data_IF_850853239832
#
_entry.id   IF_850853239832
#
_cell.length_a   1.000
_cell.length_b   1.000
_cell.length_c   1.000
_cell.angle_alpha   90.00
_cell.angle_beta   90.00
_cell.angle_gamma   90.00
#
_symmetry.space_group_name_H-M   'P 1'
#
loop_
_entity.id
_entity.type
_entity.pdbx_description
1 polymer ?
#
# COMPACT_ATOMS: atom_id res chain seq x y z
N UNK A 1 -9.02 29.10 -15.23
CA UNK A 1 -10.30 29.51 -14.14
C UNK A 1 -10.11 28.45 -13.06
N UNK A 2 -9.48 29.20 -11.82
CA UNK A 2 -9.61 28.67 -10.97
C UNK A 2 -10.94 28.29 -10.13
N UNK A 3 -11.61 26.63 -10.38
CA UNK A 3 -12.70 26.66 -10.01
C UNK A 3 -12.43 26.66 -8.76
N UNK A 4 -12.70 27.06 -7.41
CA UNK A 4 -12.54 27.38 -6.43
C UNK A 4 -13.30 26.57 -5.67
N UNK A 5 -12.81 25.02 -5.41
CA UNK A 5 -12.96 23.83 -4.78
C UNK A 5 -13.15 23.89 -3.27
N UNK A 6 -14.08 24.95 -2.88
CA UNK A 6 -14.27 25.45 -1.00
C UNK A 6 -14.49 23.83 -0.44
N UNK A 7 -13.30 23.62 0.28
CA UNK A 7 -13.15 22.92 1.66
C UNK A 7 -14.15 21.54 2.00
N UNK A 8 -13.52 20.54 2.18
CA UNK A 8 -13.92 18.86 1.85
C UNK A 8 -15.40 18.98 2.44
N UNK A 9 -16.68 18.19 1.66
CA UNK A 9 -18.01 18.16 1.67
C UNK A 9 -18.43 16.73 1.77
N UNK A 10 -19.21 16.99 3.36
CA UNK A 10 -19.21 15.51 4.11
C UNK A 10 -20.75 15.30 3.44
N UNK A 11 -21.38 14.03 3.07
CA UNK A 11 -22.49 13.45 2.58
C UNK A 11 -22.92 12.73 4.09
N UNK A 12 -24.49 13.61 4.94
CA UNK A 12 -24.43 12.67 6.32
C UNK A 12 -26.32 11.78 5.32
N UNK A 13 -25.91 11.39 6.53
CA UNK A 13 -27.43 10.25 6.23
C UNK A 13 -28.33 11.02 7.19
N UNK A 14 -29.62 10.55 7.43
CA UNK A 14 -30.58 11.20 8.03
C UNK A 14 -31.15 11.40 9.46
N UNK A 15 -29.89 11.31 10.16
CA UNK A 15 -29.79 11.44 11.83
C UNK A 15 -28.93 12.72 11.78
N UNK A 16 -27.81 13.18 10.57
CA UNK A 16 -26.84 14.01 10.86
C UNK A 16 -25.66 12.94 10.57
N UNK A 17 -24.95 11.94 10.74
CA UNK A 17 -24.02 11.51 10.95
C UNK A 17 -23.24 11.58 9.24
N UNK A 18 -22.18 11.55 9.54
CA UNK A 18 -20.95 12.14 8.58
C UNK A 18 -20.84 10.56 7.69
N UNK A 19 -21.06 10.26 6.82
CA UNK A 19 -21.27 8.70 6.06
C UNK A 19 -20.05 8.71 4.33
N UNK A 20 -19.88 9.73 4.07
CA UNK A 20 -19.40 9.83 3.28
C UNK A 20 -18.15 11.02 2.95
N UNK A 21 -16.84 11.52 2.70
CA UNK A 21 -16.49 12.76 1.97
C UNK A 21 -16.50 12.98 0.28
N UNK A 22 -16.55 14.42 0.22
CA UNK A 22 -16.25 14.63 -1.44
C UNK A 22 -14.58 15.18 -1.77
N UNK A 23 -13.89 14.37 -2.00
CA UNK A 23 -12.41 15.20 -2.09
C UNK A 23 -11.69 15.30 -3.24
N UNK A 24 -11.28 16.16 -3.88
CA UNK A 24 -10.30 16.24 -5.23
C UNK A 24 -9.47 14.94 -5.25
N UNK A 25 -9.78 14.82 -6.66
CA UNK A 25 -8.88 13.62 -7.66
C UNK A 25 -7.13 13.45 -6.89
N UNK A 26 -7.11 14.47 -7.31
CA UNK A 26 -5.57 14.44 -6.45
C UNK A 26 -5.22 14.41 -5.48
N UNK A 27 -6.10 14.99 -4.23
CA UNK A 27 -5.74 14.59 -2.86
C UNK A 27 -5.86 12.99 -2.63
N UNK A 28 -7.48 12.63 -2.93
CA UNK A 28 -7.44 11.02 -2.93
C UNK A 28 -6.48 10.01 -3.75
N UNK A 29 -5.75 10.66 -5.06
CA UNK A 29 -4.51 9.70 -5.71
C UNK A 29 -3.27 9.90 -4.70
N UNK A 30 -3.24 10.85 -3.90
CA UNK A 30 -2.06 11.25 -3.22
C UNK A 30 -2.02 9.86 -1.75
N UNK A 31 -3.32 10.11 -1.37
CA UNK A 31 -3.23 9.25 -0.18
C UNK A 31 -3.34 8.06 -0.38
N UNK A 32 -3.30 7.65 -1.34
CA UNK A 32 -4.17 6.29 -2.06
C UNK A 32 -2.28 5.62 -2.18
N UNK A 33 -1.55 6.32 -2.85
CA UNK A 33 0.46 6.47 -3.04
C UNK A 33 0.74 6.02 -1.47
N UNK A 34 0.32 7.14 -0.57
CA UNK A 34 0.82 7.39 0.50
C UNK A 34 0.67 5.87 1.55
N UNK A 35 -0.37 5.17 1.20
CA UNK A 35 -0.86 4.41 1.74
C UNK A 35 -0.32 2.90 1.05
N UNK A 36 0.35 2.68 0.22
CA UNK A 36 1.12 2.01 -1.04
C UNK A 36 2.66 1.99 -0.15
N UNK A 37 3.19 2.78 0.26
CA UNK A 37 4.46 3.10 0.35
C UNK A 37 4.32 2.72 2.17
N UNK A 38 3.59 3.03 3.16
CA UNK A 38 3.13 2.40 4.32
C UNK A 38 3.03 0.86 4.65
N UNK A 39 1.97 -0.04 3.20
CA UNK A 39 2.21 -1.19 3.36
C UNK A 39 3.38 -1.88 2.51
N UNK A 40 4.31 -1.54 1.56
CA UNK A 40 5.55 -1.71 1.29
C UNK A 40 6.22 -1.88 2.64
N UNK A 41 6.32 -1.06 3.30
CA UNK A 41 7.46 -0.55 4.35
C UNK A 41 6.95 -1.66 5.53
N UNK A 42 5.59 -1.97 5.68
CA UNK A 42 5.17 -3.03 6.69
C UNK A 42 5.06 -4.42 6.27
N UNK A 43 5.43 -4.83 4.74
CA UNK A 43 5.69 -6.10 4.33
C UNK A 43 7.18 -6.41 4.74
N UNK A 44 7.89 -5.10 4.58
CA UNK A 44 9.54 -5.47 4.63
C UNK A 44 9.78 -6.30 5.65
N UNK A 45 9.13 -5.20 6.84
CA UNK A 45 9.30 -5.18 8.32
C UNK A 45 9.27 -7.07 8.73
N UNK A 46 7.93 -7.17 7.89
CA UNK A 46 7.32 -8.55 8.37
C UNK A 46 8.07 -9.28 7.40
N UNK A 47 8.69 -9.36 6.50
CA UNK A 47 9.63 -10.14 5.61
C UNK A 47 11.28 -10.38 6.59
N UNK A 48 11.20 -9.25 7.36
CA UNK A 48 13.07 -8.94 7.85
C UNK A 48 12.77 -9.88 9.19
N UNK A 49 11.33 -9.85 10.13
CA UNK A 49 11.18 -10.57 11.11
C UNK A 49 12.09 -12.09 11.27
N UNK A 50 11.13 -12.48 9.95
CA UNK A 50 11.15 -13.80 9.72
C UNK A 50 11.80 -14.37 8.70
N UNK A 51 12.95 -13.20 8.44
CA UNK A 51 14.75 -13.80 7.59
C UNK A 51 15.51 -14.22 8.66
N UNK A 52 15.90 -15.02 7.98
CA UNK A 52 16.59 -16.24 8.85
C UNK A 52 18.38 -15.38 8.95
N UNK A 53 18.75 -14.38 7.96
CA UNK A 53 19.94 -13.59 7.61
C UNK A 53 20.59 -14.64 6.49
N UNK A 54 20.41 -16.10 6.05
CA UNK A 54 21.05 -17.01 5.81
C UNK A 54 20.88 -16.55 4.40
N UNK A 55 22.05 -16.61 3.64
CA UNK A 55 22.23 -16.04 2.26
C UNK A 55 23.24 -17.06 1.65
N UNK A 56 22.37 -17.67 0.38
CA UNK A 56 22.62 -18.85 -0.58
C UNK A 56 23.49 -17.88 -1.97
N UNK A 57 24.68 -18.88 -2.75
CA UNK A 57 24.98 -18.21 -3.92
C UNK A 57 24.01 -18.53 -4.88
N UNK A 58 23.67 -17.70 -6.19
CA UNK A 58 23.06 -17.67 -7.27
C UNK A 58 23.32 -19.30 -7.77
N UNK A 59 24.46 -19.56 -7.88
CA UNK A 59 25.14 -21.05 -8.24
C UNK A 59 23.80 -21.96 -7.43
N UNK A 60 24.08 -22.23 -5.95
CA UNK A 60 23.22 -22.85 -5.34
C UNK A 60 22.07 -22.94 -5.03
N UNK A 61 21.29 -21.54 -5.58
CA UNK A 61 19.96 -21.65 -5.88
C UNK A 61 19.59 -22.40 -7.06
N UNK A 62 19.89 -21.91 -8.10
CA UNK A 62 19.72 -22.51 -9.32
C UNK A 62 20.19 -23.99 -9.05
N UNK A 63 20.97 -24.73 -8.75
CA UNK A 63 20.70 -26.00 -8.77
C UNK A 63 20.08 -26.78 -7.64
N UNK A 64 19.44 -26.13 -6.34
CA UNK A 64 18.14 -26.42 -5.68
C UNK A 64 17.24 -26.65 -6.22
N UNK A 65 16.78 -24.90 -7.00
CA UNK A 65 15.79 -24.88 -8.07
C UNK A 65 15.42 -25.82 -9.41
N UNK A 66 16.77 -26.18 -9.76
CA UNK A 66 16.68 -27.50 -10.73
C UNK A 66 16.05 -28.48 -10.56
N UNK A 67 16.45 -29.14 -8.96
CA UNK A 67 16.11 -30.18 -8.20
C UNK A 67 14.65 -30.56 -7.66
N UNK A 68 14.42 -29.11 -7.89
CA UNK A 68 12.86 -29.48 -7.14
C UNK A 68 11.57 -29.48 -8.30
N UNK A 69 12.38 -29.74 -9.92
CA UNK A 69 11.19 -29.68 -10.67
C UNK A 69 11.51 -30.88 -11.29
N UNK A 70 12.08 -31.91 -10.75
CA UNK A 70 11.72 -33.50 -11.31
C UNK A 70 11.48 -34.37 -10.29
#
# INVERSE_FOLDING_TARGET
MDTQYRKHQFVTDPKGEKVAVIIPINDYKKMMDELDELEDIRLYDESKVSDSGERISISDYLKKRSLDNE
#
